data_IF_394042157553
#
_entry.id   IF_394042157553
#
_cell.length_a   1.000
_cell.length_b   1.000
_cell.length_c   1.000
_cell.angle_alpha   90.00
_cell.angle_beta   90.00
_cell.angle_gamma   90.00
#
_symmetry.space_group_name_H-M   'P 1'
#
loop_
_entity.id
_entity.type
_entity.pdbx_description
1 polymer ?
#
# COMPACT_ATOMS: atom_id res chain seq x y z
N UNK A 1 29.04 -16.91 3.54
CA UNK A 1 28.18 -16.85 2.96
C UNK A 1 26.76 -16.54 2.23
N UNK A 2 26.61 -14.98 2.61
CA UNK A 2 24.68 -15.08 2.30
C UNK A 2 24.59 -15.08 0.75
N UNK A 3 23.49 -16.45 0.43
CA UNK A 3 22.98 -16.41 -0.90
C UNK A 3 21.75 -15.60 -1.18
N UNK A 4 22.02 -14.41 -1.43
CA UNK A 4 21.19 -14.54 -3.02
C UNK A 4 19.24 -14.34 -2.74
N UNK A 5 18.78 -13.65 -1.78
CA UNK A 5 17.31 -13.33 -1.60
C UNK A 5 16.43 -12.10 -1.97
N UNK A 6 17.23 -11.13 -2.41
CA UNK A 6 16.74 -9.95 -2.66
C UNK A 6 16.53 -9.19 -3.66
N UNK A 7 16.75 -10.00 -4.85
CA UNK A 7 16.37 -9.41 -5.96
C UNK A 7 15.58 -10.07 -7.26
N UNK A 8 14.85 -10.90 -6.65
CA UNK A 8 14.13 -11.58 -7.49
C UNK A 8 12.61 -11.30 -6.97
N UNK A 9 12.45 -10.72 -5.88
CA UNK A 9 11.21 -10.41 -4.68
C UNK A 9 10.74 -9.14 -5.50
N UNK A 10 12.14 -8.14 -5.96
CA UNK A 10 12.04 -7.01 -6.24
C UNK A 10 11.03 -6.47 -7.75
N UNK A 11 11.61 -7.70 -8.52
CA UNK A 11 11.25 -7.78 -9.89
C UNK A 11 9.83 -8.75 -10.25
N UNK A 12 9.11 -9.24 -9.34
CA UNK A 12 8.10 -9.14 -9.51
C UNK A 12 7.08 -8.20 -8.91
N UNK A 13 7.58 -7.89 -7.82
CA UNK A 13 6.86 -6.33 -7.43
C UNK A 13 6.53 -5.32 -8.04
N UNK A 14 7.89 -4.87 -8.78
CA UNK A 14 7.86 -3.76 -9.98
C UNK A 14 7.02 -4.65 -11.42
N UNK A 15 6.94 -5.83 -10.96
CA UNK A 15 6.39 -6.01 -12.35
C UNK A 15 4.00 -6.36 -12.48
N UNK A 16 4.41 -6.72 -11.14
CA UNK A 16 3.05 -6.40 -10.69
C UNK A 16 2.45 -5.08 -10.55
N UNK A 17 3.08 -3.99 -10.46
CA UNK A 17 3.11 -2.44 -10.15
C UNK A 17 3.15 -2.23 -11.60
N UNK A 18 3.36 -2.94 -12.71
CA UNK A 18 3.73 -2.31 -13.98
C UNK A 18 2.62 -3.23 -14.46
N UNK A 19 1.55 -4.05 -14.53
CA UNK A 19 0.83 -5.11 -15.14
C UNK A 19 -0.94 -4.84 -14.46
N UNK A 20 -0.43 -4.84 -13.08
CA UNK A 20 -1.73 -5.35 -12.22
C UNK A 20 -2.54 -4.04 -12.29
N UNK A 21 -1.90 -3.19 -11.43
CA UNK A 21 -2.85 -1.57 -10.94
C UNK A 21 -3.88 -0.85 -11.98
N UNK A 22 -4.20 -1.54 -13.33
CA UNK A 22 -5.62 -1.03 -14.08
C UNK A 22 -6.74 -2.46 -13.54
N UNK A 23 -6.36 -3.18 -12.52
CA UNK A 23 -7.37 -4.19 -12.22
C UNK A 23 -7.51 -4.58 -10.84
N UNK A 24 -6.90 -3.68 -10.07
CA UNK A 24 -6.69 -4.15 -8.24
C UNK A 24 -8.05 -3.80 -7.90
N UNK A 25 -8.91 -5.27 -7.05
CA UNK A 25 -9.83 -5.36 -6.74
C UNK A 25 -9.26 -5.45 -4.85
N UNK A 26 -8.94 -3.97 -4.54
CA UNK A 26 -8.25 -4.03 -3.33
C UNK A 26 -9.15 -4.30 -2.26
N UNK A 27 -9.20 -5.20 -1.26
CA UNK A 27 -10.12 -5.59 -0.30
C UNK A 27 -9.18 -4.45 0.85
N UNK A 28 -10.82 -4.35 1.57
CA UNK A 28 -10.46 -3.06 2.59
C UNK A 28 -10.81 -3.83 4.13
N UNK A 29 -9.67 -4.17 5.20
CA UNK A 29 -9.82 -5.27 6.30
C UNK A 29 -10.89 -3.95 7.05
N UNK A 30 -11.64 -4.68 7.99
CA UNK A 30 -12.56 -3.87 8.62
C UNK A 30 -11.96 -3.05 9.58
N UNK A 31 -10.56 -3.09 9.62
CA UNK A 31 -9.80 -1.95 10.59
C UNK A 31 -9.23 -1.12 9.84
N UNK A 32 -9.14 -0.98 8.68
CA UNK A 32 -8.30 -0.23 7.62
C UNK A 32 -9.76 0.64 7.48
N UNK A 33 -11.18 -0.08 7.29
CA UNK A 33 -12.41 0.88 7.23
C UNK A 33 -12.78 1.73 8.32
N UNK A 34 -12.59 1.19 9.44
CA UNK A 34 -12.54 2.40 10.51
C UNK A 34 -11.82 3.40 10.79
N UNK A 35 -10.53 2.79 10.21
CA UNK A 35 -9.44 4.20 10.55
C UNK A 35 -9.40 5.14 9.48
N UNK A 36 -10.19 4.68 8.06
CA UNK A 36 -10.88 5.95 6.75
C UNK A 36 -11.66 6.41 7.23
N UNK A 37 -12.54 6.05 8.20
CA UNK A 37 -13.88 6.67 8.60
C UNK A 37 -13.53 7.93 9.32
N UNK A 38 -12.84 7.42 10.31
CA UNK A 38 -12.07 8.40 11.73
C UNK A 38 -11.57 9.64 10.80
N UNK A 39 -11.05 9.61 9.88
CA UNK A 39 -9.66 10.30 8.93
C UNK A 39 -10.66 10.92 7.74
N UNK A 40 -11.98 11.01 7.49
CA UNK A 40 -12.77 11.08 6.39
C UNK A 40 -12.10 10.95 4.86
N UNK A 41 -11.13 10.03 4.86
CA UNK A 41 -10.92 9.41 3.86
C UNK A 41 -11.55 7.98 3.44
N UNK A 42 -12.33 8.22 1.79
CA UNK A 42 -13.13 7.36 1.08
C UNK A 42 -11.91 6.18 0.73
N UNK A 43 -13.20 4.99 0.02
CA UNK A 43 -12.48 4.06 -0.27
C UNK A 43 -12.16 4.60 -2.01
N UNK A 44 -12.81 5.00 -2.42
CA UNK A 44 -12.73 5.69 -3.89
C UNK A 44 -11.04 6.68 -3.93
N UNK A 45 -11.06 7.38 -2.63
CA UNK A 45 -9.49 8.08 -2.47
C UNK A 45 -8.26 6.95 -2.93
N UNK A 46 -8.46 5.81 -1.56
CA UNK A 46 -7.33 4.78 -1.55
C UNK A 46 -7.46 3.69 -3.69
N UNK A 47 -8.01 3.61 -3.76
CA UNK A 47 -8.49 2.90 -4.85
C UNK A 47 -7.45 3.68 -6.01
N UNK A 48 -7.66 4.89 -5.79
CA UNK A 48 -7.45 6.16 -7.28
C UNK A 48 -6.39 6.10 -6.70
N UNK A 49 -5.69 6.58 -5.47
CA UNK A 49 -4.15 6.69 -4.89
C UNK A 49 -3.35 5.24 -5.32
N UNK A 50 -3.63 3.65 -5.37
CA UNK A 50 -3.39 2.59 -5.87
C UNK A 50 -3.35 2.75 -7.67
N UNK A 51 -4.19 3.11 -7.64
CA UNK A 51 -4.26 2.98 -9.56
C UNK A 51 -3.29 4.39 -10.15
N UNK A 52 -2.87 5.46 -9.56
CA UNK A 52 -2.82 6.63 -10.14
C UNK A 52 -0.87 6.86 -9.59
N UNK A 53 -0.84 5.99 -8.46
CA UNK A 53 0.33 6.52 -7.34
C UNK A 53 0.32 8.06 -7.34
N UNK A 54 -0.76 8.76 -7.82
CA UNK A 54 -1.27 10.03 -6.96
C UNK A 54 -0.55 10.84 -5.50
N UNK A 55 0.12 11.35 -5.37
CA UNK A 55 0.66 11.80 -3.84
C UNK A 55 1.28 10.74 -2.96
N UNK A 56 2.26 9.87 -4.05
CA UNK A 56 3.03 9.09 -3.35
C UNK A 56 4.46 9.42 -2.79
N UNK A 57 4.97 9.30 -1.62
CA UNK A 57 5.78 10.01 -0.80
C UNK A 57 6.49 9.05 -0.65
N UNK A 58 6.22 7.93 -0.75
CA UNK A 58 7.51 6.69 -0.30
C UNK A 58 6.95 5.45 0.00
N UNK A 59 8.19 4.13 -0.72
CA UNK A 59 7.60 2.92 -1.13
C UNK A 59 8.51 2.10 -0.09
N UNK A 60 8.41 1.13 0.75
CA UNK A 60 9.20 0.20 1.01
C UNK A 60 8.18 -1.28 1.70
N UNK A 61 9.39 -2.12 2.29
CA UNK A 61 8.42 -3.25 2.71
C UNK A 61 8.66 -3.02 3.97
N UNK A 62 8.19 -4.05 4.42
CA UNK A 62 7.90 -3.98 5.86
C UNK A 62 8.99 -4.94 6.72
N UNK A 63 9.52 -4.63 7.52
CA UNK A 63 10.86 -5.07 8.02
C UNK A 63 10.07 -6.51 8.86
N UNK A 64 9.05 -5.92 9.40
CA UNK A 64 8.53 -7.47 10.30
C UNK A 64 8.11 -7.95 9.76
N UNK A 65 7.74 -7.84 8.65
CA UNK A 65 6.60 -8.64 7.76
C UNK A 65 6.45 -8.02 6.13
N UNK A 66 7.45 -9.00 5.50
CA UNK A 66 7.76 -8.49 3.98
C UNK A 66 7.06 -8.66 2.89
N UNK A 67 5.51 -9.46 3.64
CA UNK A 67 3.88 -9.80 2.92
C UNK A 67 3.33 -8.28 2.90
N UNK A 68 3.84 -7.04 3.91
CA UNK A 68 3.36 -5.70 3.75
C UNK A 68 4.36 -4.94 3.14
N UNK A 69 3.41 -4.06 1.97
CA UNK A 69 3.93 -2.81 1.53
C UNK A 69 3.78 -1.90 2.72
N UNK A 70 4.68 -0.98 2.95
CA UNK A 70 4.22 0.52 3.09
C UNK A 70 4.21 1.49 2.41
N UNK A 71 3.36 2.12 2.07
CA UNK A 71 2.97 3.34 1.07
C UNK A 71 2.67 4.57 1.66
N UNK A 72 4.06 5.64 1.75
CA UNK A 72 3.61 7.17 2.70
C UNK A 72 2.99 7.66 1.14
N UNK A 73 1.50 8.17 1.89
CA UNK A 73 1.03 8.60 0.55
C UNK A 73 0.11 10.32 1.49
N UNK A 74 0.31 11.55 0.25
CA UNK A 74 -0.14 12.42 0.64
C UNK A 74 -1.57 12.53 0.02
N UNK A 75 -3.05 12.67 1.11
CA UNK A 75 -4.50 12.51 0.79
C UNK A 75 -4.91 13.63 1.41
N UNK A 76 -5.63 14.37 0.43
CA UNK A 76 -6.24 15.76 0.99
C UNK A 76 -5.40 16.73 1.87
N UNK A 77 -3.90 16.44 1.13
CA UNK A 77 -3.07 17.38 2.12
C UNK A 77 -2.22 17.03 3.37
N UNK A 78 -2.76 16.09 3.49
CA UNK A 78 -2.32 14.64 4.78
C UNK A 78 -1.47 13.97 4.36
N UNK A 79 -0.54 13.51 5.33
CA UNK A 79 0.53 12.56 5.22
C UNK A 79 -0.17 11.48 5.98
N UNK A 80 -0.14 10.31 5.36
CA UNK A 80 -0.50 8.89 5.59
C UNK A 80 0.34 7.91 5.12
N UNK A 81 0.61 6.81 6.29
CA UNK A 81 1.17 5.49 5.69
C UNK A 81 0.09 4.34 6.19
N UNK A 82 -0.38 3.83 4.31
CA UNK A 82 -0.80 2.66 3.94
C UNK A 82 -0.07 1.33 4.02
N UNK A 83 -0.87 0.82 5.21
CA UNK A 83 -0.56 -0.82 5.13
C UNK A 83 -1.25 -1.68 4.15
N UNK A 84 -0.26 -2.18 3.38
CA UNK A 84 -1.00 -2.92 2.53
C UNK A 84 -0.32 -4.36 2.27
N UNK A 85 -1.09 -5.69 2.33
CA UNK A 85 -0.57 -7.00 2.31
C UNK A 85 -0.68 -7.46 0.69
N UNK A 86 0.27 -7.38 0.41
CA UNK A 86 0.50 -8.00 -1.63
C UNK A 86 0.45 -9.37 -1.84
N UNK A 87 0.65 -10.21 -0.78
CA UNK A 87 0.06 -11.52 -0.96
C UNK A 87 -2.04 -11.95 -0.86
N UNK A 88 -2.43 -11.16 0.02
CA UNK A 88 -3.53 -10.99 0.12
C UNK A 88 -4.59 -10.11 -0.23
N UNK A 89 -4.14 -9.16 -1.34
CA UNK A 89 -4.58 -7.73 -1.99
C UNK A 89 -5.13 -7.18 -0.62
N UNK A 90 -4.76 -6.38 0.20
CA UNK A 90 -5.95 -6.31 1.46
C UNK A 90 -5.25 -4.62 1.88
N UNK A 91 -5.92 -4.03 1.98
CA UNK A 91 -5.28 -3.09 2.85
C UNK A 91 -5.27 -2.88 4.14
N UNK A 92 -4.43 -3.30 4.86
CA UNK A 92 -4.45 -4.10 6.49
C UNK A 92 -4.95 -2.51 7.51
N UNK A 93 -4.38 -1.44 6.75
CA UNK A 93 -4.99 0.11 7.73
C UNK A 93 -4.16 1.31 7.35
N UNK A 94 -4.71 2.25 7.56
CA UNK A 94 -4.52 3.55 8.00
C UNK A 94 -3.59 4.46 8.47
N UNK A 95 -2.26 4.90 8.81
CA UNK A 95 -1.98 5.72 9.57
C UNK A 95 -1.72 7.33 9.67
N UNK A 96 -1.59 8.32 10.30
CA UNK A 96 -1.41 8.99 10.02
C UNK A 96 0.21 9.94 10.31
N UNK A 97 0.96 10.50 9.60
CA UNK A 97 2.29 10.54 9.60
C UNK A 97 2.20 12.03 10.34
N UNK A 98 3.30 11.74 10.59
CA UNK A 98 3.82 13.73 11.29
C UNK A 98 3.99 14.63 10.15
#
# INVERSE_FOLDING_TARGET
MYKGGSKQNIGVLTKAIRKGILYMNIKFSEHAKQRMHERGITEEQIIHFFVTNEGLLGLKLSDKDESNLLADALIDGKKYRLVYNAVEDILVTVFPLK
#
